data_IF_687682215189
#
_entry.id   IF_687682215189
#
_cell.length_a   1.000
_cell.length_b   1.000
_cell.length_c   1.000
_cell.angle_alpha   90.00
_cell.angle_beta   90.00
_cell.angle_gamma   90.00
#
_symmetry.space_group_name_H-M   'P 1'
#
loop_
_entity.id
_entity.type
_entity.pdbx_description
1 polymer ?
#
# COMPACT_ATOMS: atom_id res chain seq x y z
N UNK A 1 -76.91 -4.17 -65.83
CA UNK A 1 -76.96 -3.06 -65.11
C UNK A 1 -76.53 -3.09 -63.70
N UNK A 2 -77.41 -4.07 -62.93
CA UNK A 2 -77.19 -4.12 -61.81
C UNK A 2 -75.51 -4.60 -61.34
N UNK A 3 -75.26 -5.41 -61.48
CA UNK A 3 -73.57 -6.28 -61.62
C UNK A 3 -72.29 -4.57 -61.46
N UNK A 4 -72.93 -3.84 -62.55
CA UNK A 4 -71.75 -2.87 -62.58
C UNK A 4 -72.11 -1.92 -61.34
N UNK A 5 -72.92 -1.47 -61.06
CA UNK A 5 -73.32 -0.51 -60.18
C UNK A 5 -72.54 -1.08 -58.47
N UNK A 6 -73.57 -2.07 -58.12
CA UNK A 6 -72.79 -3.06 -56.80
C UNK A 6 -71.12 -2.79 -57.31
N UNK A 7 -70.34 -3.33 -57.74
CA UNK A 7 -69.18 -3.41 -58.15
C UNK A 7 -68.49 -2.06 -58.11
N UNK A 8 -68.98 -1.08 -58.24
CA UNK A 8 -69.09 0.37 -58.26
C UNK A 8 -68.31 0.85 -56.65
N UNK A 9 -69.84 0.78 -56.23
CA UNK A 9 -70.04 0.74 -54.63
C UNK A 9 -69.23 0.32 -53.92
N UNK A 10 -68.64 -1.07 -54.09
CA UNK A 10 -68.07 -1.73 -53.22
C UNK A 10 -66.43 -1.46 -53.51
N UNK A 11 -66.12 -1.21 -54.77
CA UNK A 11 -64.86 -0.60 -55.00
C UNK A 11 -64.79 1.09 -54.45
N UNK A 12 -66.12 1.93 -54.39
CA UNK A 12 -65.84 2.95 -53.27
C UNK A 12 -65.66 2.78 -52.16
N UNK A 13 -66.51 2.14 -51.44
CA UNK A 13 -66.65 2.32 -49.88
C UNK A 13 -65.36 1.20 -49.57
N UNK A 14 -64.31 0.12 -50.33
CA UNK A 14 -63.17 -0.21 -50.74
C UNK A 14 -61.85 1.47 -50.01
N UNK A 15 -62.45 1.69 -51.16
CA UNK A 15 -61.40 3.33 -51.32
C UNK A 15 -61.43 4.37 -50.22
N UNK A 16 -62.91 4.54 -49.67
CA UNK A 16 -63.39 5.36 -48.48
C UNK A 16 -62.45 4.87 -47.07
N UNK A 17 -62.34 3.27 -47.04
CA UNK A 17 -62.14 2.72 -45.84
C UNK A 17 -60.20 3.13 -45.95
N UNK A 18 -59.66 2.70 -47.27
CA UNK A 18 -58.24 3.21 -47.42
C UNK A 18 -57.89 4.39 -46.93
N UNK A 19 -58.79 5.53 -47.59
CA UNK A 19 -58.11 6.98 -47.29
C UNK A 19 -58.44 7.00 -45.82
N UNK A 20 -59.37 6.68 -45.10
CA UNK A 20 -59.69 6.64 -43.36
C UNK A 20 -58.72 6.35 -42.47
N UNK A 21 -58.06 4.70 -43.19
CA UNK A 21 -56.93 4.34 -42.78
C UNK A 21 -55.76 5.45 -42.91
N UNK A 22 -55.35 5.85 -44.02
CA UNK A 22 -54.52 7.01 -44.50
C UNK A 22 -54.52 7.99 -43.29
N UNK A 23 -55.61 8.51 -43.11
CA UNK A 23 -55.88 9.69 -42.75
C UNK A 23 -55.80 9.45 -40.88
N UNK A 24 -56.09 8.45 -40.48
CA UNK A 24 -55.59 8.09 -39.33
C UNK A 24 -54.05 7.66 -39.03
N UNK A 25 -53.91 6.77 -39.52
CA UNK A 25 -51.90 6.63 -40.20
C UNK A 25 -51.19 8.32 -40.11
N UNK A 26 -51.62 9.22 -40.84
CA UNK A 26 -50.76 11.21 -41.08
C UNK A 26 -51.17 11.11 -39.35
N UNK A 27 -52.38 11.04 -39.04
CA UNK A 27 -52.82 12.08 -37.61
C UNK A 27 -51.80 11.42 -36.68
N UNK A 28 -51.53 10.27 -36.69
CA UNK A 28 -50.80 9.26 -35.63
C UNK A 28 -49.33 10.07 -35.84
N UNK A 29 -48.87 9.96 -37.49
CA UNK A 29 -47.29 10.66 -37.30
C UNK A 29 -47.56 11.59 -36.81
N UNK A 30 -48.22 12.84 -37.56
CA UNK A 30 -48.44 14.07 -36.84
C UNK A 30 -48.23 13.83 -34.76
N UNK A 31 -49.37 13.64 -34.26
CA UNK A 31 -49.26 13.62 -33.04
C UNK A 31 -47.96 12.56 -32.65
N UNK A 32 -47.51 11.60 -32.91
CA UNK A 32 -46.28 11.20 -32.59
C UNK A 32 -44.69 11.92 -33.08
N UNK A 33 -44.74 13.35 -33.70
CA UNK A 33 -43.51 13.92 -34.43
C UNK A 33 -42.72 12.64 -35.16
N UNK A 34 -43.05 12.20 -35.85
CA UNK A 34 -42.47 10.54 -35.98
C UNK A 34 -42.92 10.28 -37.43
N UNK A 35 -41.63 10.35 -38.53
CA UNK A 35 -42.29 9.98 -39.90
C UNK A 35 -42.71 8.91 -40.27
N UNK A 36 -42.59 7.64 -39.50
CA UNK A 36 -42.93 6.52 -39.74
C UNK A 36 -43.19 5.69 -38.36
N UNK A 37 -44.04 4.76 -38.41
CA UNK A 37 -44.32 4.18 -36.95
C UNK A 37 -44.16 2.92 -36.59
N UNK A 38 -44.14 2.42 -37.32
CA UNK A 38 -43.92 0.62 -37.89
C UNK A 38 -42.62 0.68 -38.35
N UNK A 39 -41.96 -0.51 -38.23
CA UNK A 39 -40.87 -0.81 -39.18
C UNK A 39 -41.43 -1.20 -40.29
N UNK A 40 -42.42 -1.54 -40.79
CA UNK A 40 -42.97 -2.22 -42.05
C UNK A 40 -43.25 -0.45 -42.87
N UNK A 41 -43.36 0.40 -42.19
CA UNK A 41 -43.48 1.46 -42.88
C UNK A 41 -42.68 2.04 -44.31
N UNK A 42 -40.97 2.28 -43.38
CA UNK A 42 -40.03 1.89 -43.76
C UNK A 42 -38.99 0.79 -43.72
N UNK A 43 -38.50 0.22 -43.91
CA UNK A 43 -37.65 -1.00 -42.89
C UNK A 43 -36.12 -0.28 -43.42
N UNK A 44 -35.83 0.25 -44.67
CA UNK A 44 -34.24 1.05 -44.99
C UNK A 44 -33.99 2.02 -43.86
N UNK A 45 -34.64 3.38 -43.48
CA UNK A 45 -34.86 3.90 -42.97
C UNK A 45 -34.83 3.57 -41.17
N UNK A 46 -35.88 2.28 -40.96
CA UNK A 46 -36.05 1.94 -39.82
C UNK A 46 -34.66 0.87 -39.46
N UNK A 47 -33.75 -0.15 -40.22
CA UNK A 47 -32.44 -0.29 -39.97
C UNK A 47 -31.26 0.66 -40.37
N UNK A 48 -31.36 1.79 -40.41
CA UNK A 48 -30.75 2.66 -40.42
C UNK A 48 -30.80 3.31 -38.98
N UNK A 49 -32.30 3.64 -38.32
CA UNK A 49 -31.79 4.41 -36.82
C UNK A 49 -31.79 3.12 -36.39
N UNK A 50 -32.16 1.82 -36.05
CA UNK A 50 -31.52 0.85 -35.41
C UNK A 50 -29.89 0.82 -35.28
N UNK A 51 -29.27 1.24 -36.40
CA UNK A 51 -27.50 1.54 -36.50
C UNK A 51 -27.36 2.36 -36.12
N UNK A 52 -28.26 3.46 -35.96
CA UNK A 52 -27.42 4.80 -35.42
C UNK A 52 -27.79 4.83 -33.54
N UNK A 53 -29.05 4.12 -33.39
CA UNK A 53 -29.03 4.07 -32.20
C UNK A 53 -28.31 3.24 -30.89
N UNK A 54 -27.67 2.09 -31.63
CA UNK A 54 -26.90 1.10 -31.32
C UNK A 54 -25.26 1.84 -31.28
N UNK A 55 -25.17 2.76 -32.60
CA UNK A 55 -23.84 3.26 -32.21
C UNK A 55 -23.87 4.52 -30.99
N UNK A 56 -25.27 5.01 -31.14
CA UNK A 56 -25.30 6.21 -30.13
C UNK A 56 -25.18 5.67 -27.97
N UNK A 57 -25.66 4.24 -28.12
CA UNK A 57 -25.69 3.88 -26.84
C UNK A 57 -24.13 3.25 -26.84
N UNK A 58 -23.56 2.66 -27.60
CA UNK A 58 -21.79 2.62 -27.69
C UNK A 58 -21.19 3.78 -27.34
N UNK A 59 -21.93 5.25 -28.11
CA UNK A 59 -20.47 6.29 -27.07
C UNK A 59 -21.47 6.83 -26.25
N UNK A 60 -22.33 6.83 -25.81
CA UNK A 60 -22.87 7.23 -24.16
C UNK A 60 -22.33 6.26 -23.49
N UNK A 61 -22.12 4.84 -23.93
CA UNK A 61 -21.31 4.15 -23.16
C UNK A 61 -19.70 4.37 -22.66
N UNK A 62 -18.86 4.55 -23.83
CA UNK A 62 -17.48 5.48 -23.74
C UNK A 62 -17.88 6.78 -23.02
N UNK A 63 -18.74 7.87 -23.29
CA UNK A 63 -18.90 8.46 -22.54
C UNK A 63 -18.92 8.64 -20.94
N UNK A 64 -19.83 7.44 -20.41
CA UNK A 64 -20.11 7.00 -19.43
C UNK A 64 -18.51 6.50 -18.56
N UNK A 65 -17.85 5.49 -18.76
CA UNK A 65 -16.52 5.04 -19.42
C UNK A 65 -15.31 5.52 -18.81
N UNK A 66 -15.54 7.19 -19.93
CA UNK A 66 -14.54 8.17 -19.58
C UNK A 66 -14.50 8.92 -17.98
N UNK A 67 -16.09 9.37 -17.99
CA UNK A 67 -16.50 10.13 -16.60
C UNK A 67 -15.95 9.31 -15.44
N UNK A 68 -15.87 7.89 -15.06
CA UNK A 68 -15.91 7.25 -14.30
C UNK A 68 -14.12 6.51 -14.31
N UNK A 69 -13.43 6.54 -15.56
CA UNK A 69 -12.07 6.73 -15.45
C UNK A 69 -11.55 8.00 -14.96
N UNK A 70 -11.70 9.02 -15.15
CA UNK A 70 -11.61 10.42 -14.85
C UNK A 70 -11.77 10.60 -13.44
N UNK A 71 -12.71 10.49 -12.80
CA UNK A 71 -13.75 10.26 -11.42
C UNK A 71 -12.58 9.62 -10.28
N UNK A 72 -12.34 8.35 -11.03
CA UNK A 72 -11.15 7.42 -10.25
C UNK A 72 -9.87 8.17 -10.18
N UNK A 73 -9.21 8.29 -10.99
CA UNK A 73 -7.79 9.04 -11.56
C UNK A 73 -7.48 10.22 -10.81
N UNK A 74 -8.75 11.31 -10.47
CA UNK A 74 -8.64 12.34 -9.66
C UNK A 74 -8.43 12.05 -8.66
N UNK A 75 -9.36 10.77 -7.87
CA UNK A 75 -9.13 10.61 -6.28
C UNK A 75 -8.05 9.93 -5.86
N UNK A 76 -7.69 9.37 -7.41
CA UNK A 76 -6.34 8.63 -6.84
C UNK A 76 -5.28 9.38 -6.71
N UNK A 77 -5.16 10.75 -7.81
CA UNK A 77 -3.87 11.95 -7.84
C UNK A 77 -4.28 12.68 -6.42
N UNK A 78 -5.33 12.65 -6.12
CA UNK A 78 -5.84 13.59 -4.68
C UNK A 78 -5.32 13.11 -3.59
N UNK A 79 -5.47 11.43 -3.40
CA UNK A 79 -4.76 10.28 -2.16
C UNK A 79 -2.96 10.35 -2.41
N UNK A 80 -3.07 10.46 -3.44
CA UNK A 80 -1.01 10.50 -3.64
C UNK A 80 -0.51 11.74 -3.09
N UNK A 81 -1.52 12.79 -3.55
CA UNK A 81 -0.76 14.31 -3.28
C UNK A 81 -0.90 14.07 -1.56
N UNK A 82 -2.11 13.87 -0.95
CA UNK A 82 -1.85 14.06 0.37
C UNK A 82 -0.81 12.66 1.18
N UNK A 83 -0.72 11.73 0.62
CA UNK A 83 0.50 10.91 0.97
C UNK A 83 1.71 11.57 1.28
N UNK A 84 1.84 12.51 0.21
CA UNK A 84 3.11 13.61 -0.05
C UNK A 84 3.33 14.21 0.80
N UNK A 85 2.32 15.06 1.32
CA UNK A 85 1.74 16.05 2.18
C UNK A 85 2.59 15.38 3.54
N UNK A 86 1.69 14.29 3.37
CA UNK A 86 2.01 13.54 5.18
C UNK A 86 2.94 12.89 5.31
N UNK A 87 3.71 12.37 4.13
CA UNK A 87 5.49 12.31 4.65
C UNK A 87 6.08 13.23 4.58
N UNK A 88 5.82 14.40 4.13
CA UNK A 88 6.82 15.62 3.73
C UNK A 88 6.57 15.97 5.28
N UNK A 89 5.54 16.00 6.51
CA UNK A 89 5.19 16.38 7.40
C UNK A 89 6.02 15.74 8.54
N UNK A 90 6.18 13.94 8.08
CA UNK A 90 6.85 12.55 8.61
C UNK A 90 8.75 13.08 8.06
N UNK A 91 8.87 13.63 7.30
CA UNK A 91 10.30 13.73 7.29
C UNK A 91 10.51 15.19 7.96
N UNK A 92 9.71 16.13 8.14
CA UNK A 92 10.41 17.25 9.12
C UNK A 92 10.11 16.76 10.44
N UNK A 93 9.35 16.28 10.92
CA UNK A 93 9.29 15.76 12.08
C UNK A 93 10.30 14.74 12.73
N UNK A 94 10.73 13.98 11.44
CA UNK A 94 11.89 12.88 11.71
C UNK A 94 13.36 13.98 11.59
N UNK A 95 13.26 14.67 11.01
CA UNK A 95 14.43 15.58 10.90
C UNK A 95 15.19 16.46 12.54
N UNK A 96 13.38 16.98 13.01
CA UNK A 96 13.42 17.54 14.83
C UNK A 96 13.87 16.76 15.30
N UNK A 97 13.24 15.32 15.27
CA UNK A 97 13.63 14.42 16.38
C UNK A 97 15.13 13.62 16.30
N UNK A 98 15.99 13.70 14.94
CA UNK A 98 17.47 13.70 15.16
C UNK A 98 18.25 14.82 15.49
N UNK A 99 17.75 15.91 16.34
CA UNK A 99 18.44 16.97 17.19
C UNK A 99 18.70 16.50 18.24
N UNK A 100 19.88 16.71 18.69
CA UNK A 100 20.25 15.93 20.31
C UNK A 100 19.92 17.18 21.28
N UNK A 101 19.76 18.08 20.79
CA UNK A 101 18.79 19.17 22.07
C UNK A 101 17.77 18.47 21.86
N UNK A 102 16.77 17.91 21.88
CA UNK A 102 15.38 17.51 22.27
C UNK A 102 15.70 16.18 23.35
N UNK A 103 14.50 16.63 24.13
CA UNK A 103 14.82 15.60 25.41
C UNK A 103 14.09 14.43 25.20
N UNK A 104 13.62 13.41 26.18
CA UNK A 104 13.36 11.98 25.75
C UNK A 104 11.80 11.99 25.76
N UNK A 105 11.21 13.03 26.32
CA UNK A 105 9.43 13.27 26.78
C UNK A 105 9.65 14.70 25.41
N UNK A 106 10.10 15.19 24.78
CA UNK A 106 10.30 16.05 23.50
C UNK A 106 10.35 14.92 22.54
N UNK A 107 11.00 13.87 22.22
CA UNK A 107 11.09 12.91 21.07
C UNK A 107 9.99 12.10 21.39
N UNK A 108 9.38 11.47 22.62
CA UNK A 108 8.07 10.59 22.61
C UNK A 108 7.04 11.21 22.08
N UNK A 109 7.10 12.91 22.58
CA UNK A 109 5.61 13.61 22.05
C UNK A 109 5.49 13.67 20.12
N UNK A 110 6.87 13.87 19.40
CA UNK A 110 6.93 13.55 18.03
C UNK A 110 7.08 12.12 17.43
N UNK A 111 7.15 11.31 18.42
CA UNK A 111 6.86 10.07 18.44
C UNK A 111 5.91 9.74 17.67
N UNK A 112 4.47 10.13 18.92
CA UNK A 112 2.96 9.71 18.60
C UNK A 112 2.50 10.87 17.69
N UNK A 113 3.36 12.05 17.38
CA UNK A 113 2.47 12.45 16.03
C UNK A 113 3.10 11.50 14.77
N UNK A 114 3.93 11.26 14.98
CA UNK A 114 4.70 10.35 13.46
C UNK A 114 3.75 9.13 13.76
N UNK A 115 3.10 8.49 14.60
CA UNK A 115 2.23 7.26 14.72
C UNK A 115 1.10 7.62 14.19
N UNK A 116 0.75 8.86 14.65
CA UNK A 116 -0.98 9.38 13.90
C UNK A 116 -0.68 9.68 12.01
N UNK A 117 0.48 10.13 11.61
CA UNK A 117 0.99 10.55 10.30
C UNK A 117 0.70 8.83 9.56
N UNK A 118 2.03 8.13 10.42
CA UNK A 118 1.08 6.64 9.64
C UNK A 118 0.23 5.76 9.58
N UNK A 119 -0.66 5.79 10.70
CA UNK A 119 -2.30 5.85 10.62
C UNK A 119 -2.80 6.45 9.40
N UNK A 120 -2.62 7.75 9.29
CA UNK A 120 -3.57 8.41 8.38
C UNK A 120 -2.67 8.29 6.85
N UNK A 121 -1.91 7.57 6.11
CA UNK A 121 -0.69 6.97 5.44
C UNK A 121 -1.45 5.76 4.83
N UNK A 122 -2.14 4.84 5.83
CA UNK A 122 -2.74 4.18 5.59
C UNK A 122 -4.71 3.70 5.83
N UNK A 123 -4.61 4.60 6.13
CA UNK A 123 -6.05 5.40 5.46
C UNK A 123 -6.25 5.61 4.76
N UNK A 124 -5.46 6.76 3.60
CA UNK A 124 -5.39 7.12 2.44
C UNK A 124 -5.42 5.96 1.52
N UNK A 125 -4.16 5.13 1.63
CA UNK A 125 -4.01 4.00 0.91
C UNK A 125 -5.15 3.06 0.59
N UNK A 126 -6.14 3.17 1.77
CA UNK A 126 -7.33 2.54 1.61
C UNK A 126 -8.63 3.11 1.08
N UNK A 127 -8.47 4.17 0.70
CA UNK A 127 -9.22 5.49 0.09
C UNK A 127 -10.74 4.67 -0.73
N UNK A 128 -11.93 4.38 -1.01
CA UNK A 128 -12.56 3.81 -1.40
C UNK A 128 -13.12 4.81 -2.57
N UNK A 129 -14.06 4.52 -3.54
CA UNK A 129 -14.80 5.23 -4.61
C UNK A 129 -16.32 5.39 -4.22
N UNK A 130 -17.15 5.97 -4.68
CA UNK A 130 -18.57 6.22 -4.19
C UNK A 130 -19.14 5.16 -4.01
N UNK A 131 -19.06 4.01 -4.95
CA UNK A 131 -19.20 2.27 -4.63
C UNK A 131 -18.84 1.62 -3.97
N UNK A 132 -17.73 1.89 -2.70
CA UNK A 132 -17.59 1.24 -1.92
C UNK A 132 -16.31 0.37 -2.28
N UNK A 133 -15.64 0.60 -3.92
CA UNK A 133 -14.53 -0.09 -4.28
C UNK A 133 -13.14 0.61 -3.70
N UNK A 134 -12.03 -0.12 -3.33
CA UNK A 134 -10.61 0.45 -3.16
C UNK A 134 -9.96 0.87 -4.51
N UNK A 135 -9.29 1.95 -4.14
CA UNK A 135 -8.53 2.48 -5.37
C UNK A 135 -7.17 1.67 -5.86
N UNK A 136 -6.70 1.39 -5.01
CA UNK A 136 -5.18 0.95 -4.49
C UNK A 136 -5.03 -0.77 -4.63
N UNK A 137 -6.34 -1.37 -4.54
CA UNK A 137 -5.71 -2.63 -4.50
C UNK A 137 -6.43 -3.86 -5.38
N UNK A 138 -5.95 -3.12 -6.86
CA UNK A 138 -5.66 -4.04 -7.95
C UNK A 138 -7.14 -3.92 -8.81
N UNK A 139 -7.64 -5.31 -8.76
CA UNK A 139 -8.78 -6.36 -9.60
C UNK A 139 -9.59 -6.52 -8.25
N UNK A 140 -9.43 -6.68 -7.20
CA UNK A 140 -9.58 -7.03 -5.36
C UNK A 140 -9.93 -6.02 -5.18
N UNK A 141 -10.76 -4.80 -6.10
CA UNK A 141 -11.02 -3.79 -5.43
C UNK A 141 -12.85 -3.88 -4.12
N UNK A 142 -12.75 -5.11 -3.57
CA UNK A 142 -14.02 -5.00 -2.96
C UNK A 142 -13.30 -5.09 -1.58
N UNK A 143 -12.15 -5.37 -1.01
CA UNK A 143 -11.29 -5.15 -0.33
C UNK A 143 -10.46 -4.12 0.02
N UNK A 144 -10.42 -3.88 1.02
CA UNK A 144 -8.86 -3.18 1.45
C UNK A 144 -8.00 -3.47 0.54
N UNK A 145 -6.81 -2.19 0.42
CA UNK A 145 -5.62 -2.95 -0.50
C UNK A 145 -4.56 -3.61 0.57
N UNK A 146 -4.52 -2.47 1.82
CA UNK A 146 -3.65 -2.66 2.89
C UNK A 146 -4.39 -3.02 4.32
N UNK A 147 -4.09 -3.76 5.27
CA UNK A 147 -4.81 -4.79 6.06
C UNK A 147 -3.47 -4.60 7.19
N UNK A 148 -3.61 -4.22 8.15
CA UNK A 148 -2.75 -4.83 9.43
C UNK A 148 -2.81 -6.03 10.21
N UNK A 149 -2.07 -6.47 10.24
CA UNK A 149 -1.70 -7.92 11.14
C UNK A 149 -1.65 -7.85 12.41
N UNK A 150 -2.45 -8.64 13.28
CA UNK A 150 -2.40 -8.27 14.68
C UNK A 150 -0.63 -8.25 15.56
N UNK A 151 0.36 -8.43 14.53
CA UNK A 151 1.76 -8.21 15.27
C UNK A 151 2.12 -6.81 14.78
N UNK A 152 1.26 -5.97 14.02
CA UNK A 152 1.64 -4.61 14.11
C UNK A 152 1.64 -4.26 12.36
N UNK A 153 2.21 -5.19 11.69
CA UNK A 153 2.98 -4.87 10.12
C UNK A 153 1.69 -5.02 8.97
N UNK A 154 2.18 -3.97 8.36
CA UNK A 154 0.96 -3.61 7.03
C UNK A 154 0.93 -4.13 5.86
N UNK A 155 0.25 -5.21 5.33
CA UNK A 155 0.58 -5.87 4.03
C UNK A 155 -0.29 -5.49 3.38
N UNK A 156 0.21 -5.58 1.54
CA UNK A 156 -0.96 -5.64 1.13
C UNK A 156 -1.62 -6.50 0.37
N UNK A 157 -2.75 -6.41 0.53
CA UNK A 157 -3.82 -7.93 0.35
C UNK A 157 -4.44 -7.73 -0.88
N UNK A 158 -4.13 -6.84 -1.83
CA UNK A 158 -4.34 -6.47 -3.04
C UNK A 158 -3.95 -7.30 -4.27
N UNK A 159 -4.42 -7.49 -5.75
CA UNK A 159 -3.67 -7.87 -6.61
C UNK A 159 -2.49 -6.84 -7.41
N UNK A 160 -1.97 -7.31 -8.35
CA UNK A 160 -1.48 -6.09 -9.28
C UNK A 160 -1.94 -6.03 -10.73
N UNK A 161 -3.39 -6.12 -10.07
CA UNK A 161 -4.03 -5.92 -11.85
C UNK A 161 -4.63 -4.31 -11.87
N UNK A 162 -4.50 -3.69 -12.94
CA UNK A 162 -4.91 -2.43 -13.38
C UNK A 162 -6.08 -2.42 -14.31
N UNK A 163 -7.58 -1.86 -13.70
CA UNK A 163 -8.43 -1.56 -14.00
C UNK A 163 -8.40 -0.95 -15.42
N UNK A 164 -8.98 -1.37 -16.81
CA UNK A 164 -8.92 -0.27 -17.47
C UNK A 164 -10.51 -0.44 -18.54
N UNK A 165 -10.77 0.90 -18.27
CA UNK A 165 -12.22 1.02 -18.96
C UNK A 165 -11.96 1.23 -20.42
N UNK A 166 -12.81 0.81 -21.45
CA UNK A 166 -12.85 1.30 -22.65
C UNK A 166 -13.57 2.53 -23.01
N UNK A 167 -13.11 3.35 -23.41
CA UNK A 167 -13.49 4.90 -24.09
C UNK A 167 -13.62 5.21 -25.06
N UNK A 168 -12.99 4.49 -26.26
CA UNK A 168 -13.37 4.75 -27.64
C UNK A 168 -13.32 3.05 -28.26
N UNK A 169 -13.55 2.75 -29.43
CA UNK A 169 -13.65 1.36 -30.19
C UNK A 169 -12.19 0.96 -29.84
N UNK A 170 -11.20 1.91 -30.15
CA UNK A 170 -9.87 1.17 -30.05
C UNK A 170 -8.92 1.99 -28.83
N UNK A 171 -9.30 2.41 -27.94
CA UNK A 171 -8.76 3.17 -26.30
C UNK A 171 -8.87 2.66 -25.43
N UNK A 172 -8.56 2.13 -24.55
CA UNK A 172 -8.49 2.18 -23.39
C UNK A 172 -7.99 3.10 -22.85
N UNK A 173 -8.52 3.35 -21.26
CA UNK A 173 -7.68 3.95 -20.24
C UNK A 173 -7.34 2.99 -18.96
N UNK A 174 -6.66 3.09 -18.37
CA UNK A 174 -6.38 2.18 -17.12
C UNK A 174 -6.77 3.67 -15.61
N UNK A 175 -7.56 2.80 -15.01
CA UNK A 175 -8.56 3.65 -13.78
C UNK A 175 -8.39 3.13 -13.28
N UNK A 176 -7.15 2.47 -12.98
CA UNK A 176 -6.42 1.67 -11.10
C UNK A 176 -5.70 1.88 -11.38
N UNK A 177 -4.96 1.98 -9.38
CA UNK A 177 -3.14 1.94 -9.45
C UNK A 177 -2.76 0.74 -8.53
N UNK A 178 -1.61 0.16 -9.09
CA UNK A 178 -1.29 -1.01 -7.98
C UNK A 178 -1.10 -0.48 -6.79
N UNK A 179 -1.65 -0.43 -5.78
CA UNK A 179 -1.31 -0.31 -4.48
C UNK A 179 0.15 -0.95 -3.99
N UNK A 180 0.48 -2.32 -4.50
CA UNK A 180 1.69 -3.05 -3.97
C UNK A 180 2.93 -2.48 -4.55
N UNK A 181 2.70 -1.68 -6.13
CA UNK A 181 3.86 -1.03 -6.62
C UNK A 181 4.13 0.09 -6.04
N UNK A 182 3.06 1.07 -5.60
CA UNK A 182 3.29 2.53 -5.64
C UNK A 182 3.71 2.37 -4.15
N UNK A 183 3.11 1.53 -3.68
CA UNK A 183 3.35 2.04 -1.92
C UNK A 183 4.45 0.58 -1.02
N UNK A 184 4.43 -0.65 -1.70
CA UNK A 184 4.51 -1.34 -0.88
C UNK A 184 5.99 -1.60 -1.81
N UNK A 185 7.01 -1.15 -2.90
CA UNK A 185 8.27 -2.22 -3.39
C UNK A 185 9.08 -0.29 -3.63
N UNK A 186 9.40 0.33 -2.81
CA UNK A 186 10.14 1.55 -2.56
C UNK A 186 11.52 1.22 -2.70
N UNK A 187 12.63 1.64 -3.48
CA UNK A 187 13.62 1.06 -3.44
C UNK A 187 15.06 2.19 -2.88
N UNK A 188 15.27 1.88 -1.47
CA UNK A 188 16.32 1.78 -0.91
C UNK A 188 17.69 1.42 -0.95
N UNK A 189 18.44 2.27 -0.52
CA UNK A 189 19.41 1.48 -0.06
C UNK A 189 20.12 0.05 -0.06
N UNK A 190 18.71 -0.85 0.85
CA UNK A 190 19.26 -1.87 1.63
C UNK A 190 17.79 -2.58 0.74
N UNK A 191 17.46 -2.62 -0.23
CA UNK A 191 16.46 -3.07 -0.78
C UNK A 191 15.65 -2.45 -1.01
N UNK A 192 14.33 -3.37 -1.24
CA UNK A 192 13.18 -2.74 -1.61
C UNK A 192 11.89 -2.77 -0.45
N UNK A 193 11.46 -1.46 0.33
CA UNK A 193 10.81 -1.73 1.23
C UNK A 193 9.26 -1.39 1.09
N UNK A 194 8.40 -1.15 1.91
CA UNK A 194 7.35 -0.89 1.92
C UNK A 194 7.26 0.82 2.63
N UNK A 195 6.26 0.96 2.53
CA UNK A 195 6.22 2.80 3.03
C UNK A 195 5.85 2.38 4.46
N UNK A 196 5.27 1.35 5.05
CA UNK A 196 4.69 1.43 6.46
C UNK A 196 6.49 0.62 6.65
N UNK A 197 6.93 -0.26 6.13
CA UNK A 197 8.29 -0.54 7.03
C UNK A 197 9.54 0.48 6.88
N UNK A 198 8.99 1.40 5.88
CA UNK A 198 9.89 2.59 6.39
C UNK A 198 9.94 3.92 7.57
N UNK A 199 7.88 4.18 7.31
CA UNK A 199 7.69 4.89 8.45
C UNK A 199 7.57 4.12 9.90
N UNK A 200 7.77 2.94 9.95
CA UNK A 200 7.90 1.66 11.33
C UNK A 200 9.36 2.30 11.78
N UNK A 201 10.28 1.95 10.42
CA UNK A 201 11.65 2.10 10.67
C UNK A 201 11.97 3.36 11.37
N UNK A 202 11.68 4.19 10.80
CA UNK A 202 11.84 5.88 11.64
C UNK A 202 11.34 6.20 12.84
N UNK A 203 10.03 5.47 13.20
CA UNK A 203 9.42 5.62 14.32
C UNK A 203 10.04 5.23 15.64
N UNK A 204 10.32 3.88 15.24
CA UNK A 204 11.65 3.54 16.00
C UNK A 204 12.70 3.85 16.50
N UNK A 205 13.29 4.37 15.50
CA UNK A 205 14.40 5.34 15.43
C UNK A 205 14.53 6.39 16.45
N UNK A 206 13.22 7.64 16.34
CA UNK A 206 12.57 8.34 17.23
C UNK A 206 12.76 7.83 18.39
N UNK A 207 11.81 6.79 19.08
CA UNK A 207 11.18 6.14 20.18
C UNK A 207 12.20 6.71 21.25
N UNK A 208 13.88 5.76 20.64
CA UNK A 208 14.65 5.65 21.81
C UNK A 208 15.91 5.78 20.71
N UNK A 209 17.16 6.45 21.21
CA UNK A 209 18.61 5.96 20.37
C UNK A 209 18.59 4.78 20.51
N UNK A 210 18.00 4.00 18.71
CA UNK A 210 18.35 2.82 18.65
C UNK A 210 18.03 1.74 19.55
N UNK A 211 16.84 1.67 20.09
CA UNK A 211 16.07 0.32 20.27
C UNK A 211 15.13 -0.53 19.24
N UNK A 212 15.52 -1.92 19.40
CA UNK A 212 14.29 -2.89 18.72
C UNK A 212 13.46 -3.63 19.21
N UNK A 213 12.66 -3.81 19.72
CA UNK A 213 12.03 -4.89 20.50
C UNK A 213 11.36 -6.07 19.23
N UNK A 214 11.69 -7.33 20.11
CA UNK A 214 10.50 -8.31 18.85
C UNK A 214 8.85 -8.22 19.44
N UNK A 215 8.87 -8.70 17.82
CA UNK A 215 7.15 -9.03 17.85
C UNK A 215 6.39 -10.24 17.71
N UNK A 216 5.36 -10.39 18.28
CA UNK A 216 4.71 -12.01 18.51
C UNK A 216 4.41 -11.86 19.75
N UNK A 217 3.51 -13.43 19.98
CA UNK A 217 3.27 -14.12 20.90
C UNK A 217 4.30 -14.89 22.09
N UNK A 218 4.25 -14.63 23.00
CA UNK A 218 5.49 -15.18 23.80
C UNK A 218 5.11 -16.95 24.01
N UNK A 219 6.36 -17.30 24.45
CA UNK A 219 7.73 -16.45 24.49
C UNK A 219 7.97 -16.20 23.13
N UNK A 220 8.63 -14.80 23.02
CA UNK A 220 9.13 -14.31 22.05
C UNK A 220 10.52 -15.15 21.66
N UNK A 221 10.54 -15.01 20.09
CA UNK A 221 11.67 -15.54 19.32
C UNK A 221 12.29 -14.45 18.68
N UNK A 222 13.45 -14.23 18.33
CA UNK A 222 14.33 -13.53 17.50
C UNK A 222 15.54 -13.98 16.35
N UNK A 223 15.63 -14.00 15.20
CA UNK A 223 17.06 -14.08 14.39
C UNK A 223 17.53 -12.44 14.82
N UNK A 224 18.84 -12.42 15.15
CA UNK A 224 19.70 -11.74 14.88
C UNK A 224 20.96 -11.46 13.77
N UNK A 225 20.89 -10.83 13.00
CA UNK A 225 22.17 -10.63 11.86
C UNK A 225 23.17 -9.89 12.26
N UNK A 226 24.07 -9.80 12.11
CA UNK A 226 25.27 -8.63 12.61
C UNK A 226 25.90 -8.68 11.99
N UNK A 227 26.13 -7.32 11.03
CA UNK A 227 26.82 -6.84 9.83
C UNK A 227 28.41 -5.85 11.12
N UNK A 228 29.16 -6.94 10.91
CA UNK A 228 30.23 -6.93 11.74
C UNK A 228 32.09 -6.15 11.15
N UNK A 229 32.95 -5.68 11.58
CA UNK A 229 34.10 -5.16 11.04
C UNK A 229 35.11 -6.62 10.96
N UNK A 230 35.56 -7.16 10.02
CA UNK A 230 36.95 -7.89 10.26
C UNK A 230 37.81 -7.95 10.90
N UNK A 231 37.73 -6.67 11.55
CA UNK A 231 39.01 -6.05 12.36
C UNK A 231 38.10 -6.02 13.44
N UNK A 232 38.53 -6.45 14.90
CA UNK A 232 37.50 -6.34 16.18
C UNK A 232 37.45 -5.10 16.31
N UNK A 233 36.19 -4.51 16.84
CA UNK A 233 35.62 -2.80 16.98
C UNK A 233 34.81 -3.49 18.53
N UNK A 234 35.02 -2.51 19.78
CA UNK A 234 34.29 -2.88 21.12
C UNK A 234 32.80 -2.24 20.47
N UNK A 235 31.98 -3.30 20.49
CA UNK A 235 30.39 -2.81 20.72
C UNK A 235 29.59 -2.88 22.07
N UNK A 236 29.03 -1.92 22.43
CA UNK A 236 28.46 -1.96 23.60
C UNK A 236 26.87 -1.65 23.23
N UNK A 237 26.14 -2.60 23.93
CA UNK A 237 24.74 -2.63 23.68
C UNK A 237 23.47 -3.22 25.07
N UNK A 238 22.55 -2.75 25.33
CA UNK A 238 21.51 -3.18 26.34
C UNK A 238 20.58 -4.26 25.88
N UNK A 239 21.00 -5.32 26.57
CA UNK A 239 19.55 -6.83 26.13
C UNK A 239 18.60 -6.62 27.15
N UNK A 240 17.69 -6.82 26.79
CA UNK A 240 16.65 -6.88 27.95
C UNK A 240 15.52 -7.87 27.52
N UNK A 241 15.20 -8.55 28.39
CA UNK A 241 14.19 -9.98 28.39
C UNK A 241 12.82 -9.71 29.50
N UNK A 242 12.48 -10.71 29.87
CA UNK A 242 11.65 -10.84 30.98
C UNK A 242 12.23 -10.99 32.40
N UNK A 243 13.02 -10.89 32.88
CA UNK A 243 13.86 -11.43 33.53
C UNK A 243 14.86 -10.17 34.31
N UNK A 244 14.84 -8.69 33.01
CA UNK A 244 15.54 -7.69 33.50
C UNK A 244 16.41 -7.22 32.06
N UNK A 245 17.44 -6.60 32.53
CA UNK A 245 18.35 -5.59 31.52
C UNK A 245 19.82 -5.63 31.68
N UNK A 246 20.67 -6.37 30.94
CA UNK A 246 21.99 -6.10 30.68
C UNK A 246 22.87 -5.27 29.84
N UNK A 247 23.73 -4.65 30.07
CA UNK A 247 24.49 -3.74 29.43
C UNK A 247 25.51 -5.09 29.00
N UNK A 248 25.90 -5.64 27.69
CA UNK A 248 26.87 -6.57 26.99
C UNK A 248 28.04 -5.51 26.47
N UNK A 249 28.98 -5.53 26.86
CA UNK A 249 30.08 -5.12 26.38
C UNK A 249 31.34 -5.83 25.55
N UNK A 250 31.92 -6.23 24.67
CA UNK A 250 32.84 -6.87 23.88
C UNK A 250 33.84 -6.35 22.48
N UNK A 251 34.59 -6.82 22.39
CA UNK A 251 35.09 -6.77 21.02
C UNK A 251 34.18 -7.98 19.89
N UNK A 252 33.73 -7.75 19.11
CA UNK A 252 33.04 -7.99 17.98
C UNK A 252 33.49 -7.94 16.60
N UNK A 253 33.73 -9.32 15.67
CA UNK A 253 34.38 -9.11 14.92
C UNK A 253 33.66 -10.43 13.67
N UNK A 254 34.04 -10.67 12.36
CA UNK A 254 33.06 -11.64 12.15
C UNK A 254 33.70 -12.95 12.69
N UNK A 255 34.56 -13.35 13.02
CA UNK A 255 35.10 -14.41 13.84
C UNK A 255 34.53 -14.43 15.33
N UNK A 256 34.23 -13.52 15.86
CA UNK A 256 33.70 -13.93 17.21
C UNK A 256 32.04 -13.43 17.35
N UNK A 257 31.77 -13.18 15.91
CA UNK A 257 30.02 -13.84 16.31
C UNK A 257 29.02 -15.14 17.44
N UNK A 258 30.20 -16.15 17.72
CA UNK A 258 29.92 -17.06 17.92
C UNK A 258 30.24 -16.80 20.02
N UNK A 259 31.22 -16.20 19.80
CA UNK A 259 30.95 -15.39 21.11
C UNK A 259 30.56 -14.85 21.90
N UNK A 260 29.61 -13.83 21.03
CA UNK A 260 28.33 -13.53 21.28
C UNK A 260 27.25 -13.78 22.20
N UNK A 261 27.43 -15.29 21.34
CA UNK A 261 25.93 -16.04 21.77
C UNK A 261 26.66 -16.66 23.20
N UNK A 262 27.34 -16.61 23.51
CA UNK A 262 28.28 -17.62 24.87
C UNK A 262 28.28 -16.39 25.79
N UNK A 263 28.08 -14.84 25.56
CA UNK A 263 28.22 -14.05 26.44
C UNK A 263 26.66 -13.68 27.08
N UNK A 264 26.13 -13.72 25.83
CA UNK A 264 24.42 -13.40 26.47
C UNK A 264 24.16 -14.94 27.12
N UNK A 265 24.52 -15.79 26.66
CA UNK A 265 23.48 -17.03 27.52
C UNK A 265 24.53 -17.23 28.81
N UNK A 266 25.86 -16.36 29.04
CA UNK A 266 26.46 -16.47 30.51
C UNK A 266 25.27 -15.25 31.43
N UNK A 267 24.15 -14.55 30.54
CA UNK A 267 23.22 -13.86 31.54
C UNK A 267 22.01 -14.44 31.67
N UNK A 268 21.67 -15.56 30.98
CA UNK A 268 20.27 -15.73 30.71
C UNK A 268 19.47 -15.84 32.20
N UNK A 269 20.33 -15.91 33.50
CA UNK A 269 19.49 -15.85 34.58
C UNK A 269 18.97 -14.51 34.98
N UNK A 270 19.60 -13.70 34.49
CA UNK A 270 19.47 -11.78 34.33
C UNK A 270 18.36 -11.59 33.22
N UNK A 271 18.12 -12.14 32.27
CA UNK A 271 17.64 -11.44 31.23
C UNK A 271 16.94 -12.61 31.16
N UNK A 272 16.64 -13.72 30.86
CA UNK A 272 15.59 -14.56 30.53
C UNK A 272 15.45 -15.00 28.99
N UNK A 273 16.92 -15.02 28.36
CA UNK A 273 17.11 -14.66 27.11
C UNK A 273 18.42 -16.16 26.73
N UNK A 274 18.21 -17.01 26.32
CA UNK A 274 18.93 -18.09 25.76
C UNK A 274 19.19 -17.54 24.19
N UNK A 275 20.29 -17.90 23.50
CA UNK A 275 21.23 -18.10 22.35
C UNK A 275 21.61 -19.03 21.98
N UNK A 276 21.30 -19.17 20.89
CA UNK A 276 22.03 -20.12 19.95
C UNK A 276 22.32 -19.81 18.16
N UNK A 277 23.63 -19.73 17.79
CA UNK A 277 24.11 -19.41 16.77
C UNK A 277 24.44 -20.71 15.67
N UNK A 278 23.75 -20.08 14.24
CA UNK A 278 23.92 -21.29 13.51
C UNK A 278 25.46 -20.38 12.35
N UNK A 279 26.47 -21.81 12.41
CA UNK A 279 27.30 -21.28 11.71
C UNK A 279 27.27 -21.20 10.11
N UNK A 280 26.30 -21.65 10.05
CA UNK A 280 26.15 -22.02 8.37
C UNK A 280 25.57 -20.63 7.84
N UNK A 281 24.47 -20.16 8.47
CA UNK A 281 23.53 -18.48 8.36
C UNK A 281 24.16 -17.63 8.98
N UNK A 282 25.48 -17.68 9.76
CA UNK A 282 25.93 -16.56 10.99
C UNK A 282 25.22 -15.85 11.44
N UNK A 283 24.19 -16.89 11.97
CA UNK A 283 22.53 -15.50 12.46
C UNK A 283 22.66 -16.45 13.95
N UNK A 284 22.64 -15.31 14.92
CA UNK A 284 22.20 -15.62 16.22
C UNK A 284 20.37 -15.71 16.61
N UNK A 285 19.96 -17.02 16.75
CA UNK A 285 18.65 -16.81 17.36
C UNK A 285 18.78 -16.56 18.50
N UNK A 286 17.80 -15.74 19.66
CA UNK A 286 17.27 -15.33 21.17
C UNK A 286 16.11 -15.87 20.87
N UNK A 287 15.69 -16.19 21.82
CA UNK A 287 14.77 -17.25 22.58
C UNK A 287 14.55 -17.21 23.99
N UNK A 288 13.42 -16.31 24.41
CA UNK A 288 12.61 -15.87 25.50
C UNK A 288 12.54 -17.03 26.47
N UNK A 289 12.74 -17.62 27.58
CA UNK A 289 12.01 -18.47 28.49
C UNK A 289 10.81 -18.37 28.84
N UNK A 290 10.55 -17.16 29.24
CA UNK A 290 9.21 -16.73 29.74
C UNK A 290 8.14 -15.81 28.64
N UNK A 291 6.93 -15.33 29.26
CA UNK A 291 6.16 -14.35 28.72
C UNK A 291 7.06 -12.96 28.38
N UNK A 292 7.73 -12.50 27.76
CA UNK A 292 8.30 -11.12 27.50
C UNK A 292 8.88 -10.95 25.64
N UNK A 293 9.08 -9.64 25.57
CA UNK A 293 9.61 -9.45 24.26
C UNK A 293 11.46 -9.26 24.56
N UNK A 294 11.67 -9.59 23.91
CA UNK A 294 13.54 -9.45 23.33
C UNK A 294 13.75 -8.06 23.13
N UNK A 295 14.32 -7.24 23.54
CA UNK A 295 14.74 -5.89 23.08
C UNK A 295 16.25 -5.63 24.03
N UNK A 296 16.88 -5.01 22.09
CA UNK A 296 17.81 -4.47 22.54
C UNK A 296 18.02 -2.88 22.38
N UNK A 297 18.94 -2.49 22.78
CA UNK A 297 18.65 -0.75 22.97
C UNK A 297 20.49 -0.40 23.52
N UNK A 298 20.63 0.72 22.76
CA UNK A 298 21.88 1.99 23.03
C UNK A 298 23.08 0.74 22.88
N UNK A 299 22.71 0.66 20.92
CA UNK A 299 23.98 0.31 20.39
C UNK A 299 25.17 1.65 20.27
N UNK A 300 26.32 0.98 20.62
CA UNK A 300 27.50 2.19 20.56
C UNK A 300 28.46 1.24 20.13
N UNK A 301 29.30 1.64 19.27
CA UNK A 301 30.02 1.38 18.26
C UNK A 301 31.35 1.83 17.78
N UNK A 302 32.50 1.71 18.96
CA UNK A 302 33.37 2.40 18.63
C UNK A 302 34.50 2.90 17.30
N UNK A 303 34.68 4.26 17.30
CA UNK A 303 35.02 4.34 16.01
C UNK A 303 34.29 4.44 15.03
N UNK A 304 33.33 4.40 15.24
CA UNK A 304 31.73 4.97 13.92
C UNK A 304 31.48 5.95 13.64
N UNK A 305 31.97 6.95 12.42
CA UNK A 305 31.38 8.05 12.46
C UNK A 305 30.47 8.51 11.88
N UNK A 306 29.55 8.91 12.05
CA UNK A 306 27.94 9.37 12.31
C UNK A 306 27.77 10.14 10.42
N UNK A 307 28.52 10.37 9.77
CA UNK A 307 28.73 11.07 8.58
C UNK A 307 28.20 10.48 8.01
N UNK A 308 28.52 9.11 7.80
CA UNK A 308 28.08 7.99 6.94
C UNK A 308 26.94 7.81 6.49
N UNK A 309 26.45 7.77 5.05
CA UNK A 309 25.08 7.53 4.36
C UNK A 309 24.36 6.34 4.89
N UNK A 310 25.45 4.94 4.92
CA UNK A 310 24.80 3.59 5.32
C UNK A 310 25.66 3.24 6.04
N UNK A 311 24.81 2.69 7.43
CA UNK A 311 25.34 2.14 8.65
C UNK A 311 26.29 0.93 8.18
N UNK A 312 27.24 1.19 8.35
CA UNK A 312 28.28 -0.21 8.07
C UNK A 312 28.17 -1.31 8.86
N UNK A 313 27.75 -1.24 9.96
CA UNK A 313 27.74 -1.98 11.19
C UNK A 313 26.43 -2.27 11.89
N UNK A 314 25.94 -2.92 12.01
CA UNK A 314 24.04 -3.05 12.53
C UNK A 314 23.67 -4.65 13.20
N UNK A 315 23.27 -4.16 13.88
CA UNK A 315 22.49 -5.86 14.16
C UNK A 315 20.94 -5.28 13.20
N UNK A 316 20.33 -6.89 12.60
CA UNK A 316 19.08 -6.69 12.37
C UNK A 316 18.34 -7.42 13.46
N UNK A 317 17.25 -7.41 13.66
CA UNK A 317 16.35 -8.02 14.45
C UNK A 317 15.12 -8.52 13.62
N UNK A 318 14.80 -9.71 13.66
CA UNK A 318 13.79 -10.36 12.79
C UNK A 318 12.62 -11.18 13.82
N UNK A 319 11.96 -11.07 13.75
CA UNK A 319 10.97 -11.44 14.62
C UNK A 319 10.64 -12.89 14.14
N UNK A 320 10.36 -13.82 14.96
CA UNK A 320 9.97 -15.21 14.51
C UNK A 320 8.97 -16.09 15.19
N UNK A 321 8.16 -16.64 15.15
CA UNK A 321 7.18 -17.32 15.98
C UNK A 321 7.74 -19.03 16.55
N UNK A 322 6.92 -19.43 16.68
CA UNK A 322 7.54 -21.00 17.64
C UNK A 322 7.58 -21.93 16.33
N UNK A 323 7.12 -21.88 15.09
CA UNK A 323 7.51 -22.63 14.04
C UNK A 323 8.51 -21.81 12.85
N UNK A 324 9.40 -20.69 13.49
CA UNK A 324 10.29 -20.24 12.97
C UNK A 324 9.91 -19.09 11.65
N UNK A 325 8.97 -19.44 11.13
CA UNK A 325 8.18 -18.36 10.29
C UNK A 325 8.43 -16.80 11.19
N UNK A 326 8.74 -15.76 9.73
CA UNK A 326 9.01 -15.06 10.28
C UNK A 326 7.58 -13.81 10.84
N UNK A 327 7.94 -13.45 11.51
CA UNK A 327 6.80 -12.09 11.93
C UNK A 327 7.45 -10.57 11.53
N UNK A 328 6.70 -9.83 10.86
CA UNK A 328 6.84 -8.71 10.56
C UNK A 328 8.21 -8.59 9.44
N UNK A 329 8.57 -7.10 10.15
CA UNK A 329 9.79 -6.50 9.15
C UNK A 329 11.23 -7.06 9.97
N UNK A 330 12.33 -7.20 9.19
CA UNK A 330 13.36 -6.90 9.90
C UNK A 330 13.60 -5.34 10.34
N UNK A 331 14.41 -5.31 11.54
CA UNK A 331 14.42 -3.72 11.92
C UNK A 331 16.22 -3.75 12.52
N UNK A 332 16.56 -3.00 11.87
CA UNK A 332 18.22 -2.20 12.35
C UNK A 332 17.97 -1.82 13.54
N UNK A 333 18.87 -2.18 14.00
CA UNK A 333 19.72 -1.08 14.93
C UNK A 333 20.98 -0.82 14.63
N UNK A 334 21.60 0.68 14.24
CA UNK A 334 22.41 0.81 14.31
C UNK A 334 23.19 1.98 15.19
N UNK A 335 24.34 2.50 15.39
CA UNK A 335 25.05 3.13 16.34
C UNK A 335 24.23 4.68 16.45
N UNK A 336 23.71 4.95 17.84
CA UNK A 336 22.76 6.50 17.58
C UNK A 336 22.71 7.51 16.81
N UNK A 337 24.31 7.69 16.44
CA UNK A 337 24.88 9.12 15.37
C UNK A 337 24.26 8.65 13.94
N UNK A 338 24.23 7.55 13.76
CA UNK A 338 24.01 6.98 11.87
C UNK A 338 22.36 6.79 11.77
N UNK A 339 21.45 6.65 12.97
CA UNK A 339 20.12 6.09 12.89
C UNK A 339 19.43 7.00 12.32
N UNK A 340 19.36 8.31 12.25
CA UNK A 340 18.45 9.11 11.55
C UNK A 340 18.25 9.75 10.39
N UNK A 341 19.84 9.95 9.81
CA UNK A 341 20.15 9.91 8.57
C UNK A 341 19.18 8.94 7.78
N UNK A 342 19.72 7.59 7.98
CA UNK A 342 19.24 6.35 6.89
C UNK A 342 17.78 6.96 6.96
N UNK A 343 16.84 7.08 7.69
CA UNK A 343 15.55 6.95 7.96
C UNK A 343 14.92 8.00 7.08
N UNK A 344 15.36 9.22 7.66
CA UNK A 344 15.21 10.54 6.80
C UNK A 344 15.51 10.33 5.61
N UNK A 345 16.65 9.67 4.89
CA UNK A 345 16.88 9.67 3.35
C UNK A 345 15.64 8.57 2.46
N UNK A 346 15.43 7.40 3.34
CA UNK A 346 14.20 6.52 2.84
C UNK A 346 12.87 7.17 2.51
N UNK A 347 12.58 8.14 3.77
CA UNK A 347 11.36 8.96 3.60
C UNK A 347 11.67 9.77 2.67
N UNK A 348 12.58 10.52 2.00
CA UNK A 348 12.62 11.06 1.39
C UNK A 348 12.43 10.48 -0.56
N UNK A 349 12.91 9.44 -0.50
CA UNK A 349 13.24 8.41 -1.62
C UNK A 349 11.67 7.46 -1.75
N UNK A 350 10.66 7.72 -0.54
CA UNK A 350 9.50 7.38 -0.70
C UNK A 350 8.86 8.04 -1.03
N UNK A 351 8.46 9.30 -0.64
CA UNK A 351 8.24 11.02 -1.51
C UNK A 351 8.62 10.68 -2.82
N UNK A 352 9.59 10.87 -3.18
CA UNK A 352 10.27 10.72 -4.97
C UNK A 352 9.78 9.59 -5.52
N UNK A 353 9.56 8.79 -4.87
CA UNK A 353 8.91 7.37 -5.78
C UNK A 353 7.20 7.96 -6.00
N UNK A 354 6.47 8.13 -4.90
CA UNK A 354 5.41 8.79 -4.91
C UNK A 354 5.25 9.52 -5.89
N UNK A 355 5.75 10.71 -5.88
CA UNK A 355 5.55 11.74 -7.25
C UNK A 355 6.18 11.43 -8.42
N UNK A 356 6.76 10.11 -8.95
CA UNK A 356 7.13 9.89 -9.53
C UNK A 356 5.45 8.86 -10.41
N UNK A 357 4.52 8.61 -9.55
CA UNK A 357 3.46 8.05 -9.94
C UNK A 357 2.38 9.41 -10.28
N UNK A 358 2.81 10.52 -10.13
CA UNK A 358 1.40 10.99 -10.14
C UNK A 358 1.68 11.57 -11.80
#
# INVERSE_FOLDING_TARGET
MEVSTKLFNAQATKNFGKINEQIQDTQAKIASGKSFLKASDDPVTASNLSAKREQKILLDRFVKNGHTAKTRLDLADSGLNQVINVLTRFSEISIQAANDTNGVDDRLAMVKEMEELATLVLEITNTQDANGKSIFAGFKAATSAFNQRLDGTIEYVGDRGNHALQVSENMKVVSGLDGGTVFGSIKTDYGRKSIFEILENSINAAKTASQVSSKGTAPAKAELELAVSRNPQNWSFDLEGSEGKININMNLSQASIADLRDEINLHTDKTGIEATYDDTTKKITLSEKFAGTITVSNLDIEGVDGATREPEFYFQMESIDGEGNKIGYPRQIVDQDQVMSTSVGDIKKSINHISNQL
#
